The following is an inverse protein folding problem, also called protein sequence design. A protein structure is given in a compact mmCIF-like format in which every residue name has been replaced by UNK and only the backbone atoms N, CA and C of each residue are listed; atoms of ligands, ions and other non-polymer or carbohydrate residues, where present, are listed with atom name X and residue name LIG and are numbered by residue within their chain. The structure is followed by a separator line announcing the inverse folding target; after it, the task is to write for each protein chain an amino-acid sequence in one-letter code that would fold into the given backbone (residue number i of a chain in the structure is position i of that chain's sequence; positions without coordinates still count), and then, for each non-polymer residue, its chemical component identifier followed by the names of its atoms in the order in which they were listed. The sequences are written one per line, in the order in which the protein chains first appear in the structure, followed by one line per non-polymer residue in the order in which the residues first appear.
data_IF_764213107822
#
_entry.id   IF_764213107822
#
_cell.length_a   1.000
_cell.length_b   1.000
_cell.length_c   1.000
_cell.angle_alpha   90.00
_cell.angle_beta   90.00
_cell.angle_gamma   90.00
#
_symmetry.space_group_name_H-M   'P 1'
#
loop_
_entity.id
_entity.type
_entity.pdbx_description
1 polymer ?
#
# COMPACT_ATOMS: atom_id res chain seq x y z
N UNK A 1 20.45 11.94 -1.11
CA UNK A 1 20.52 13.62 -2.02
C UNK A 1 19.08 13.25 -2.38
N UNK A 2 18.78 11.63 -3.30
CA UNK A 2 17.86 11.27 -4.09
C UNK A 2 16.88 10.85 -3.79
N UNK A 3 16.20 10.49 -2.45
CA UNK A 3 15.43 9.93 -2.21
C UNK A 3 14.38 10.68 -1.68
N UNK A 4 14.97 12.03 -1.31
CA UNK A 4 14.33 13.60 -1.25
C UNK A 4 13.25 13.91 -2.36
N UNK A 5 13.69 14.15 -3.62
CA UNK A 5 13.33 14.31 -4.84
C UNK A 5 12.43 12.90 -5.36
N UNK A 6 12.42 11.93 -5.06
CA UNK A 6 11.50 10.87 -5.45
C UNK A 6 10.22 10.91 -5.02
N UNK A 7 10.21 11.45 -3.31
CA UNK A 7 8.90 11.45 -2.54
C UNK A 7 8.91 13.43 -2.64
N UNK A 8 9.38 14.07 -3.24
CA UNK A 8 8.78 15.49 -3.54
C UNK A 8 8.36 15.19 -5.08
N UNK A 9 8.37 14.24 -6.02
CA UNK A 9 7.50 13.71 -7.45
C UNK A 9 6.65 12.98 -6.85
N UNK A 10 6.11 12.23 -6.38
CA UNK A 10 5.07 11.10 -5.78
C UNK A 10 4.03 12.19 -5.04
N UNK A 11 4.72 13.40 -4.23
CA UNK A 11 3.80 14.18 -3.97
C UNK A 11 3.08 15.45 -4.87
N UNK A 12 4.01 16.00 -6.11
CA UNK A 12 3.71 16.73 -6.83
C UNK A 12 2.47 15.94 -7.95
N UNK A 13 2.14 14.85 -8.00
CA UNK A 13 1.26 13.82 -9.14
C UNK A 13 -0.24 13.04 -7.91
N UNK A 14 0.20 13.36 -6.71
CA UNK A 14 -0.66 12.64 -5.85
C UNK A 14 -1.18 13.81 -4.74
N UNK A 15 -2.61 13.23 -3.75
CA UNK A 15 -2.85 14.40 -3.32
C UNK A 15 -1.65 14.82 -2.37
N UNK A 16 -1.57 15.87 -1.91
CA UNK A 16 -1.09 17.24 -1.43
C UNK A 16 -0.93 16.51 -0.24
N UNK A 17 -0.02 15.89 0.29
CA UNK A 17 -0.03 15.40 1.87
C UNK A 17 0.13 16.41 2.64
N UNK A 18 -0.46 16.55 4.23
CA UNK A 18 0.27 18.26 4.70
C UNK A 18 1.59 17.88 5.09
N UNK A 19 2.24 18.52 4.87
CA UNK A 19 3.86 18.45 4.98
C UNK A 19 3.99 17.93 6.66
N UNK A 20 3.20 18.86 7.58
CA UNK A 20 3.39 18.87 8.87
C UNK A 20 3.06 17.46 9.72
N UNK A 21 2.31 17.14 8.87
CA UNK A 21 1.79 15.66 9.30
C UNK A 21 2.53 14.31 9.21
N UNK A 22 3.18 14.72 7.70
CA UNK A 22 4.59 14.04 6.96
C UNK A 22 5.54 14.08 7.88
N UNK A 23 6.04 15.20 8.72
CA UNK A 23 7.09 15.48 9.18
C UNK A 23 7.16 14.44 10.52
N UNK A 24 6.31 14.42 11.34
CA UNK A 24 5.89 14.18 12.69
C UNK A 24 6.09 12.79 12.52
N UNK A 25 4.75 11.84 11.81
CA UNK A 25 5.33 10.74 11.35
C UNK A 25 6.55 10.61 11.12
N UNK A 26 7.15 10.93 10.32
CA UNK A 26 8.73 10.75 9.90
C UNK A 26 9.28 10.28 11.21
N UNK A 27 9.07 11.09 11.95
CA UNK A 27 10.09 11.98 13.40
C UNK A 27 9.60 10.16 14.09
N UNK A 28 8.52 9.97 14.27
CA UNK A 28 7.79 8.88 14.91
C UNK A 28 8.52 7.30 14.50
N UNK A 29 9.06 7.21 13.23
CA UNK A 29 9.52 6.57 12.76
C UNK A 29 10.92 6.00 13.13
N UNK A 30 11.50 7.49 13.05
CA UNK A 30 13.05 7.44 13.29
C UNK A 30 13.49 7.31 14.61
N UNK A 31 12.62 7.49 15.94
CA UNK A 31 12.47 6.61 17.14
C UNK A 31 12.87 5.45 17.41
N UNK A 32 12.44 4.38 16.58
CA UNK A 32 13.14 3.17 16.23
C UNK A 32 14.50 2.60 16.25
N UNK A 33 15.12 2.40 17.40
CA UNK A 33 16.46 1.72 17.24
C UNK A 33 16.24 1.08 15.79
N UNK A 34 17.44 1.40 15.48
CA UNK A 34 17.99 0.12 13.91
C UNK A 34 18.01 -1.01 14.37
N UNK A 35 18.39 -1.68 15.85
CA UNK A 35 18.49 -2.98 16.23
C UNK A 35 17.00 -3.67 16.30
N UNK A 36 16.11 -2.68 16.55
CA UNK A 36 14.71 -3.00 16.47
C UNK A 36 14.05 -3.24 15.43
N UNK A 37 14.17 -2.06 14.88
CA UNK A 37 13.73 -2.46 13.25
C UNK A 37 14.01 -3.59 12.52
N UNK A 38 15.91 -3.75 12.84
CA UNK A 38 16.36 -5.06 11.74
C UNK A 38 15.13 -6.15 12.35
N UNK A 39 15.49 -6.57 13.72
CA UNK A 39 14.58 -7.52 14.60
C UNK A 39 13.36 -7.75 14.10
N UNK A 40 12.64 -6.83 14.34
CA UNK A 40 11.17 -7.04 13.85
C UNK A 40 10.71 -7.36 12.25
N UNK A 41 11.27 -6.28 11.49
CA UNK A 41 11.41 -6.68 9.94
C UNK A 41 11.90 -8.26 9.68
N UNK A 42 12.73 -9.02 10.39
CA UNK A 42 13.11 -10.34 9.94
C UNK A 42 12.19 -11.42 10.56
N UNK A 43 11.70 -11.21 11.69
CA UNK A 43 10.92 -11.78 12.36
C UNK A 43 9.35 -12.04 11.66
N UNK A 44 9.54 -10.58 11.17
CA UNK A 44 7.67 -10.80 10.53
C UNK A 44 7.92 -11.17 8.73
N UNK A 45 8.77 -11.19 8.38
CA UNK A 45 9.12 -11.91 6.62
C UNK A 45 9.45 -13.18 7.36
N UNK A 46 10.30 -13.85 8.06
CA UNK A 46 10.00 -14.82 8.32
C UNK A 46 8.84 -15.36 9.10
N UNK A 47 7.88 -15.19 9.32
CA UNK A 47 6.99 -15.60 10.05
C UNK A 47 6.13 -15.73 9.13
N UNK A 48 6.02 -14.63 8.04
CA UNK A 48 5.21 -14.61 6.57
C UNK A 48 5.45 -15.54 5.62
N UNK A 49 6.96 -15.93 5.74
CA UNK A 49 7.38 -16.79 4.17
C UNK A 49 6.91 -18.12 5.16
N UNK A 50 7.08 -18.52 6.31
CA UNK A 50 6.89 -19.95 7.09
C UNK A 50 5.59 -20.35 7.00
N UNK A 51 4.65 -19.23 7.34
CA UNK A 51 3.18 -19.62 7.82
C UNK A 51 2.42 -18.79 6.81
N UNK A 52 2.50 -18.20 5.74
CA UNK A 52 1.56 -17.55 5.62
C UNK A 52 0.62 -16.48 5.58
N UNK A 53 0.75 -16.30 7.06
CA UNK A 53 -0.07 -15.30 7.40
C UNK A 53 0.56 -14.30 7.37
N UNK A 54 -0.06 -13.16 6.96
CA UNK A 54 -0.34 -11.64 6.48
C UNK A 54 -0.76 -11.02 8.30
N UNK A 55 -1.77 -11.20 8.71
CA UNK A 55 -2.19 -10.68 9.85
C UNK A 55 -1.18 -10.55 10.93
N UNK A 56 -0.25 -11.42 11.55
CA UNK A 56 0.83 -12.00 12.35
C UNK A 56 1.71 -10.99 11.76
N UNK A 57 2.57 -11.58 10.74
CA UNK A 57 3.38 -10.63 10.57
C UNK A 57 3.08 -9.18 10.27
N UNK A 58 1.99 -8.32 10.46
CA UNK A 58 1.31 -6.81 10.76
C UNK A 58 1.41 -7.00 11.93
N UNK A 59 1.22 -7.57 12.69
CA UNK A 59 0.93 -7.38 14.44
C UNK A 59 2.59 -7.65 14.47
N UNK A 60 3.69 -8.17 14.44
CA UNK A 60 5.13 -7.96 14.50
C UNK A 60 5.17 -6.58 14.10
N UNK A 61 4.98 -6.17 13.18
CA UNK A 61 5.88 -4.77 12.08
C UNK A 61 4.84 -3.82 13.16
N UNK A 62 3.77 -3.63 13.35
CA UNK A 62 3.08 -2.64 14.12
C UNK A 62 3.46 -2.67 15.22
N UNK A 63 4.73 -3.40 15.97
CA UNK A 63 5.42 -2.69 17.60
C UNK A 63 6.42 -2.07 16.76
N UNK A 64 6.81 -1.28 15.79
CA UNK A 64 7.62 -0.43 15.28
C UNK A 64 6.92 1.03 15.51
N UNK A 65 7.01 2.32 16.15
CA UNK A 65 6.53 3.79 16.17
C UNK A 65 6.65 3.77 14.86
N UNK A 66 4.97 4.48 14.51
CA UNK A 66 4.75 5.24 13.27
C UNK A 66 4.27 4.08 12.68
N UNK A 67 4.63 2.85 12.79
CA UNK A 67 3.87 1.35 11.51
C UNK A 67 2.60 1.54 11.83
N UNK A 68 1.92 1.55 10.93
CA UNK A 68 0.20 1.62 11.39
C UNK A 68 0.12 0.21 10.55
N UNK A 69 -1.23 -0.18 10.06
CA UNK A 69 -1.88 -1.40 8.85
C UNK A 69 -1.27 -1.01 7.90
N UNK A 70 -1.17 0.63 6.98
CA UNK A 70 -0.81 0.64 5.62
C UNK A 70 0.55 0.68 5.70
N UNK A 71 1.51 0.84 6.58
CA UNK A 71 2.85 0.99 6.66
C UNK A 71 3.36 -0.37 6.69
N UNK A 72 2.72 -1.18 7.13
CA UNK A 72 3.13 -2.89 7.67
C UNK A 72 2.62 -3.59 6.34
N UNK A 73 1.93 -2.82 5.97
CA UNK A 73 1.33 -3.94 4.13
C UNK A 73 2.80 -3.04 3.06
N UNK A 74 3.24 -2.02 3.25
CA UNK A 74 4.52 -1.48 2.45
C UNK A 74 5.84 -2.03 2.69
N UNK A 75 5.80 -2.57 3.75
CA UNK A 75 6.84 -3.40 4.39
C UNK A 75 7.12 -4.61 3.68
N UNK A 76 5.87 -5.30 3.71
CA UNK A 76 5.06 -6.77 3.42
C UNK A 76 5.35 -6.62 1.82
N UNK A 77 4.55 -5.91 1.55
CA UNK A 77 4.59 -5.82 -0.29
C UNK A 77 6.13 -5.70 -1.12
N UNK A 78 7.23 -4.75 -0.18
CA UNK A 78 8.08 -4.61 -0.76
C UNK A 78 9.18 -5.70 -0.86
N UNK A 79 8.97 -6.78 0.60
CA UNK A 79 9.91 -7.55 0.64
C UNK A 79 9.07 -8.89 -0.72
N UNK A 80 7.90 -9.07 -0.76
CA UNK A 80 6.55 -9.91 -1.41
C UNK A 80 6.03 -9.67 -2.55
N UNK A 81 6.86 -8.98 -3.26
CA UNK A 81 5.94 -8.14 -4.40
C UNK A 81 5.06 -8.93 -5.47
N UNK A 82 5.20 -9.92 -5.76
CA UNK A 82 4.63 -11.25 -6.31
C UNK A 82 3.45 -11.34 -5.54
N UNK A 83 2.91 -11.26 -4.14
CA UNK A 83 2.02 -11.76 -3.50
C UNK A 83 1.43 -11.11 -2.25
N UNK A 84 1.76 -9.94 -2.03
CA UNK A 84 1.29 -8.92 -1.03
C UNK A 84 0.88 -7.87 -1.93
N UNK A 85 0.14 -7.32 -1.99
CA UNK A 85 -0.41 -5.95 -1.97
C UNK A 85 -0.36 -4.55 -0.91
N UNK A 86 0.37 -3.84 -0.97
CA UNK A 86 0.15 -2.46 -0.47
C UNK A 86 -1.29 -2.29 -0.16
N UNK A 87 -1.44 -2.06 1.02
CA UNK A 87 -2.44 -1.25 1.37
C UNK A 87 -2.81 0.54 0.92
N UNK A 88 -2.93 0.67 0.39
CA UNK A 88 -3.21 2.20 -0.53
C UNK A 88 -4.78 2.53 -0.79
N UNK A 89 -4.68 3.44 -0.54
CA UNK A 89 -6.19 4.36 -0.84
C UNK A 89 -6.27 4.17 -2.96
N UNK A 90 -5.81 4.30 -3.30
CA UNK A 90 -5.45 3.74 -4.77
C UNK A 90 -6.19 2.78 -5.05
N UNK A 91 -5.28 1.58 -4.39
CA UNK A 91 -5.99 0.40 -4.18
C UNK A 91 -6.70 -0.13 -4.16
N UNK A 92 -7.56 0.09 -3.13
CA UNK A 92 -8.87 0.17 -2.00
C UNK A 92 -9.66 0.57 -2.99
N UNK A 93 -10.04 1.70 -3.77
CA UNK A 93 -10.58 2.91 -4.39
C UNK A 93 -10.81 1.77 -6.01
N UNK A 94 -9.78 1.23 -6.30
CA UNK A 94 -9.77 0.15 -7.26
C UNK A 94 -10.22 -1.20 -7.77
N UNK A 95 -10.08 -1.69 -6.39
CA UNK A 95 -10.77 -3.17 -6.24
C UNK A 95 -12.08 -3.40 -5.39
N UNK A 96 -12.62 -1.97 -4.84
CA UNK A 96 -13.66 -1.40 -4.58
C UNK A 96 -14.99 0.08 -5.51
N UNK A 97 -14.07 -0.07 -6.71
CA UNK A 97 -15.36 0.63 -6.84
C UNK A 97 -16.25 0.05 -8.38
N UNK A 98 -17.48 1.04 -7.82
CA UNK A 98 -18.53 0.78 -8.46
C UNK A 98 -18.81 2.40 -9.10
N UNK A 99 -20.23 2.23 -9.45
CA UNK A 99 -20.94 3.15 -10.12
C UNK A 99 -21.62 4.19 -8.82
N UNK A 100 -21.75 3.81 -7.95
CA UNK A 100 -22.73 4.24 -6.82
C UNK A 100 -21.50 5.16 -5.93
N UNK A 101 -20.37 4.56 -5.78
CA UNK A 101 -19.52 5.24 -4.79
C UNK A 101 -18.07 5.43 -5.67
N UNK A 102 -18.18 5.58 -6.50
CA UNK A 102 -17.02 6.04 -7.69
C UNK A 102 -15.27 5.40 -7.29
N UNK A 103 -14.81 6.51 -7.47
CA UNK A 103 -13.36 6.67 -7.44
C UNK A 103 -12.31 6.91 -5.89
N UNK A 104 -13.74 7.88 -5.37
CA UNK A 104 -12.97 8.30 -4.31
C UNK A 104 -13.65 7.52 -2.71
N UNK A 105 -13.72 6.84 -1.75
CA UNK A 105 -14.14 6.31 -1.09
C UNK A 105 -13.35 6.66 0.32
N UNK A 106 -13.82 6.17 1.29
CA UNK A 106 -13.05 6.60 2.89
C UNK A 106 -12.57 5.12 3.15
N UNK A 107 -11.10 5.11 3.14
CA UNK A 107 -10.39 3.59 3.48
C UNK A 107 -10.27 3.43 5.25
N UNK A 108 -11.08 2.39 5.37
CA UNK A 108 -11.38 1.93 6.87
C UNK A 108 -9.96 1.79 7.47
N UNK A 109 -9.32 1.16 6.72
CA UNK A 109 -7.81 0.47 7.08
C UNK A 109 -8.03 -0.22 8.25
N UNK A 110 -8.66 -1.56 8.11
CA UNK A 110 -8.94 -2.38 8.96
C UNK A 110 -8.40 -3.92 8.40
N UNK A 111 -8.13 -4.72 9.31
CA UNK A 111 -7.89 -6.27 8.96
C UNK A 111 -8.36 -7.05 8.26
N UNK A 112 -9.94 -6.65 7.96
CA UNK A 112 -11.16 -7.04 7.17
C UNK A 112 -11.19 -6.29 5.58
N UNK A 113 -11.07 -5.02 5.61
CA UNK A 113 -11.05 -4.51 4.48
C UNK A 113 -9.44 -5.17 3.70
N UNK A 114 -8.30 -5.03 4.06
CA UNK A 114 -7.15 -6.01 3.85
C UNK A 114 -7.56 -7.11 3.18
N UNK A 115 -8.45 -8.12 3.89
CA UNK A 115 -8.60 -9.14 3.54
C UNK A 115 -9.52 -9.22 2.06
N UNK A 116 -10.43 -8.58 2.06
CA UNK A 116 -11.25 -8.39 0.89
C UNK A 116 -10.22 -7.33 -0.36
N UNK A 117 -9.18 -6.59 -0.01
CA UNK A 117 -7.88 -6.48 -0.96
C UNK A 117 -7.24 -7.76 -1.59
N UNK A 118 -6.69 -8.75 -0.47
CA UNK A 118 -5.99 -9.79 -0.78
C UNK A 118 -6.74 -10.71 -2.19
N UNK A 119 -8.12 -10.71 -1.27
CA UNK A 119 -8.76 -11.93 -2.47
C UNK A 119 -9.20 -11.28 -4.03
N UNK A 120 -9.63 -9.11 -3.88
CA UNK A 120 -9.32 -9.01 -5.05
C UNK A 120 -8.24 -9.22 -5.99
N UNK A 121 -7.33 -8.96 -5.29
CA UNK A 121 -5.85 -8.96 -5.82
C UNK A 121 -5.71 -10.26 -6.31
N UNK A 122 -5.96 -11.36 -5.77
CA UNK A 122 -5.38 -12.69 -6.14
C UNK A 122 -6.98 -13.06 -7.45
N UNK A 123 -7.81 -12.51 -7.16
CA UNK A 123 -9.05 -12.59 -8.78
C UNK A 123 -8.33 -12.14 -9.80
N UNK A 124 -8.02 -10.91 -9.81
CA UNK A 124 -6.79 -10.02 -11.17
C UNK A 124 -5.98 -10.79 -11.16
N UNK A 125 -5.10 -11.15 -10.64
CA UNK A 125 -4.17 -11.63 -11.03
C UNK A 125 -3.89 -13.33 -11.51
N UNK A 126 -5.29 -13.71 -11.16
CA UNK A 126 -5.27 -15.08 -11.91
C UNK A 126 -6.57 -15.38 -13.28
N UNK A 127 -7.03 -13.66 -13.36
CA UNK A 127 -7.66 -13.77 -14.61
C UNK A 127 -6.60 -12.96 -15.64
N UNK A 128 -6.09 -12.14 -15.36
CA UNK A 128 -5.17 -11.42 -16.21
C UNK A 128 -3.71 -12.20 -16.24
N UNK A 129 -3.65 -13.85 -15.57
CA UNK A 129 -2.23 -14.95 -16.27
C UNK A 129 -2.29 -14.91 -17.46
N UNK A 130 -1.66 -14.90 -18.06
CA UNK A 130 -1.20 -15.60 -19.98
C UNK A 130 -0.54 -16.31 -20.03
N UNK A 131 -0.65 -17.18 -20.47
CA UNK A 131 0.43 -18.65 -20.54
C UNK A 131 1.23 -18.43 -19.64
N UNK A 132 2.30 -18.08 -20.05
CA UNK A 132 3.42 -17.70 -18.81
C UNK A 132 3.84 -16.49 -18.33
N UNK A 133 2.88 -15.57 -18.76
CA UNK A 133 3.05 -13.96 -17.96
C UNK A 133 2.48 -13.87 -16.70
N UNK A 134 3.27 -14.17 -15.77
CA UNK A 134 2.25 -13.60 -14.54
C UNK A 134 2.35 -12.86 -13.83
N UNK A 135 1.23 -12.05 -13.65
CA UNK A 135 0.80 -10.96 -12.77
C UNK A 135 1.11 -11.29 -11.15
N UNK A 136 1.99 -10.01 -10.65
CA UNK A 136 2.10 -9.85 -9.85
C UNK A 136 1.07 -8.65 -9.07
N UNK A 137 1.09 -9.03 -7.71
CA UNK A 137 0.37 -7.88 -7.03
C UNK A 137 0.53 -6.36 -7.09
N UNK A 138 2.12 -6.14 -7.31
CA UNK A 138 2.76 -4.71 -7.25
C UNK A 138 1.97 -4.72 -8.64
N UNK A 139 2.12 -4.74 -9.47
CA UNK A 139 1.82 -4.64 -11.12
C UNK A 139 0.11 -4.23 -10.81
N UNK A 140 -0.81 -4.84 -10.11
CA UNK A 140 -2.00 -4.24 -9.98
C UNK A 140 -2.19 -3.36 -8.88
N UNK A 141 -1.09 -2.65 -8.22
CA UNK A 141 -0.88 -1.62 -7.18
C UNK A 141 -0.61 -0.10 -8.37
N UNK A 142 0.24 -0.67 -9.18
CA UNK A 142 0.79 0.25 -9.60
C UNK A 142 -0.38 1.00 -11.14
N UNK A 143 -1.09 -0.28 -11.44
CA UNK A 143 -2.30 0.35 -12.61
C UNK A 143 -3.31 0.84 -11.38
N UNK A 144 -4.07 0.86 -10.52
CA UNK A 144 -4.42 1.39 -9.64
C UNK A 144 -4.52 2.82 -9.21
N UNK A 145 -3.04 3.07 -9.55
CA UNK A 145 -2.12 4.00 -8.51
C UNK A 145 -2.46 5.14 -10.21
N UNK A 146 -2.43 4.63 -11.09
CA UNK A 146 -2.15 4.95 -12.66
C UNK A 146 -3.79 5.72 -12.66
N UNK A 147 -4.87 4.50 -12.78
CA UNK A 147 -6.32 5.11 -12.20
C UNK A 147 -7.03 6.26 -11.73
N UNK A 148 -6.27 6.22 -10.26
CA UNK A 148 -6.37 7.51 -9.36
C UNK A 148 -6.13 8.35 -10.11
N UNK A 149 -5.11 8.23 -10.39
CA UNK A 149 -4.79 9.93 -11.39
C UNK A 149 -5.05 9.72 -12.05
N UNK A 150 -5.87 9.56 -13.11
CA UNK A 150 -6.35 9.79 -14.00
C UNK A 150 -7.82 9.81 -14.04
N UNK A 151 -8.44 9.32 -12.77
CA UNK A 151 -9.59 10.17 -12.35
C UNK A 151 -9.33 11.60 -11.76
N UNK A 152 -8.53 11.90 -10.82
CA UNK A 152 -8.16 12.86 -10.55
C UNK A 152 -7.88 13.92 -11.58
N UNK A 153 -7.10 14.06 -12.59
CA UNK A 153 -7.24 14.66 -13.28
C UNK A 153 -8.63 14.79 -14.23
N UNK A 154 -9.33 14.18 -14.43
CA UNK A 154 -10.34 14.27 -14.73
C UNK A 154 -11.59 14.88 -14.19
N UNK A 155 -11.62 15.24 -13.24
CA UNK A 155 -12.44 15.78 -11.57
C UNK A 155 -12.18 17.14 -11.58
N UNK A 156 -10.98 17.31 -12.11
CA UNK A 156 -10.33 18.64 -11.98
C UNK A 156 -10.65 19.89 -12.96
N UNK A 157 -11.17 19.20 -14.10
CA UNK A 157 -11.67 19.70 -15.33
C UNK A 157 -13.11 19.76 -15.64
N UNK A 158 -13.96 19.62 -14.63
CA UNK A 158 -15.24 19.81 -14.50
C UNK A 158 -16.11 21.10 -13.76
N UNK A 159 -14.99 22.06 -13.61
CA UNK A 159 -15.28 23.67 -13.12
C UNK A 159 -14.61 24.45 -13.88
N UNK A 160 -15.62 24.66 -15.16
CA UNK A 160 -16.16 25.41 -16.25
C UNK A 160 -17.28 26.01 -15.99
#
# INVERSE_FOLDING_TARGET
MELMYMDQWIQKRGILRNKDEHKAHAMEINRNAESKVKKLTKEAFQHYEEKKNVHEAFKILMKLQGVDLARASLLLSVAYPDTIPFFSESLYNSTHWNIETGWEQTVPYSESAYDEILQKVEVLKNEYATGESRVRAVDIEKVAFVMQCEATISSNDCHS
#
